data_IF_842448712584
#
_entry.id   IF_842448712584
#
_cell.length_a   1.000
_cell.length_b   1.000
_cell.length_c   1.000
_cell.angle_alpha   90.00
_cell.angle_beta   90.00
_cell.angle_gamma   90.00
#
_symmetry.space_group_name_H-M   'P 1'
#
loop_
_entity.id
_entity.type
_entity.pdbx_description
1 polymer ?
#
# COMPACT_ATOMS: atom_id res chain seq x y z
N UNK A 1 1.37 6.70 27.03
CA UNK A 1 1.63 6.11 28.29
C UNK A 1 1.12 5.04 29.28
N UNK A 2 -0.10 4.72 28.83
CA UNK A 2 -0.67 3.65 30.09
C UNK A 2 0.18 2.09 29.87
N UNK A 3 -0.02 1.77 28.28
CA UNK A 3 0.42 0.55 27.84
C UNK A 3 1.92 0.40 28.23
N UNK A 4 2.86 1.25 28.13
CA UNK A 4 4.15 1.55 28.45
C UNK A 4 4.46 1.31 29.82
N UNK A 5 3.83 1.57 30.88
CA UNK A 5 3.78 1.44 32.44
C UNK A 5 2.75 0.51 33.44
N UNK A 6 1.39 0.12 32.98
CA UNK A 6 0.55 -0.08 33.83
C UNK A 6 -0.09 -1.07 32.94
N UNK A 7 -0.30 -1.66 31.55
CA UNK A 7 -0.94 -2.09 30.50
C UNK A 7 -0.51 -2.37 29.40
N UNK A 8 0.90 -3.09 30.11
CA UNK A 8 1.65 -3.87 29.31
C UNK A 8 1.75 -5.31 28.60
N UNK A 9 0.92 -6.00 29.30
CA UNK A 9 0.20 -7.09 28.83
C UNK A 9 0.35 -7.67 27.16
N UNK A 10 1.32 -8.99 27.25
CA UNK A 10 0.74 -9.05 25.83
C UNK A 10 -0.70 -9.57 25.20
N UNK A 11 -0.93 -8.67 23.66
CA UNK A 11 -2.05 -8.97 23.86
C UNK A 11 -2.77 -9.95 23.34
N UNK A 12 -1.86 -10.81 22.99
CA UNK A 12 -2.01 -12.26 21.79
C UNK A 12 -2.35 -13.12 22.85
N UNK A 13 -1.78 -13.01 24.53
CA UNK A 13 -1.86 -13.91 24.99
C UNK A 13 -3.44 -14.07 26.01
N UNK A 14 -3.57 -15.37 26.54
CA UNK A 14 -5.55 -15.54 26.88
C UNK A 14 -5.26 -15.14 28.89
N UNK A 15 -4.29 -14.39 28.67
CA UNK A 15 -4.07 -14.36 30.62
C UNK A 15 -5.37 -12.96 30.64
N UNK A 16 -5.64 -12.62 32.00
CA UNK A 16 -6.23 -11.56 31.84
C UNK A 16 -5.65 -10.08 32.01
N UNK A 17 -4.66 -10.08 32.12
CA UNK A 17 -3.97 -8.86 32.14
C UNK A 17 -3.46 -8.44 30.56
N UNK A 18 -3.53 -9.51 29.47
CA UNK A 18 -3.88 -9.24 28.03
C UNK A 18 -4.96 -8.43 27.67
N UNK A 19 -5.95 -8.14 28.65
CA UNK A 19 -7.18 -8.07 28.02
C UNK A 19 -7.71 -6.24 27.53
N UNK A 20 -6.74 -5.12 28.00
CA UNK A 20 -6.65 -3.79 28.08
C UNK A 20 -6.09 -3.67 26.71
N UNK A 21 -4.70 -4.12 26.64
CA UNK A 21 -4.24 -4.11 25.49
C UNK A 21 -4.44 -4.90 24.08
N UNK A 22 -5.62 -5.67 24.33
CA UNK A 22 -6.27 -6.11 23.44
C UNK A 22 -7.16 -5.51 22.41
N UNK A 23 -7.94 -4.84 23.91
CA UNK A 23 -9.34 -4.33 23.21
C UNK A 23 -8.61 -3.10 22.77
N UNK A 24 -7.45 -2.40 23.33
CA UNK A 24 -7.13 -1.13 22.74
C UNK A 24 -6.66 -1.23 21.15
N UNK A 25 -6.05 -2.47 21.19
CA UNK A 25 -5.65 -2.88 19.52
C UNK A 25 -6.74 -2.90 18.75
N UNK A 26 -7.84 -3.82 19.04
CA UNK A 26 -8.99 -3.73 18.45
C UNK A 26 -9.85 -2.54 18.32
N UNK A 27 -10.14 -1.91 19.13
CA UNK A 27 -10.80 -0.42 18.77
C UNK A 27 -9.73 0.31 17.89
N UNK A 28 -8.45 0.56 18.46
CA UNK A 28 -7.98 1.45 16.96
C UNK A 28 -7.81 0.93 15.72
N UNK A 29 -7.88 -0.86 15.54
CA UNK A 29 -8.05 -1.53 14.27
C UNK A 29 -9.30 -0.99 13.31
N UNK A 30 -10.51 -0.99 14.80
CA UNK A 30 -11.98 -0.55 14.00
C UNK A 30 -12.17 1.23 13.72
N UNK A 31 -11.53 1.64 14.45
CA UNK A 31 -11.15 2.86 14.11
C UNK A 31 -10.93 3.45 12.90
N UNK A 32 -9.38 2.99 12.45
CA UNK A 32 -8.90 3.06 11.35
C UNK A 32 -9.47 2.43 10.04
N UNK A 33 -10.16 1.23 10.55
CA UNK A 33 -10.93 0.48 9.72
C UNK A 33 -12.10 1.38 8.70
N UNK A 34 -13.08 1.87 9.93
CA UNK A 34 -13.88 2.50 9.81
C UNK A 34 -13.70 3.95 8.83
N UNK A 35 -12.20 4.59 9.33
CA UNK A 35 -12.03 5.81 8.55
C UNK A 35 -11.80 5.87 7.11
N UNK A 36 -11.56 4.83 6.57
CA UNK A 36 -10.92 4.65 5.34
C UNK A 36 -11.89 3.65 4.61
N UNK A 37 -12.89 2.84 4.88
CA UNK A 37 -13.94 2.17 4.38
C UNK A 37 -13.54 0.65 4.48
N UNK A 38 -12.56 0.28 5.08
CA UNK A 38 -11.52 -1.33 5.32
C UNK A 38 -12.53 -2.06 6.11
N UNK A 39 -12.85 -3.32 6.31
CA UNK A 39 -12.94 -4.28 7.29
C UNK A 39 -12.16 -4.39 8.12
N UNK A 40 -11.80 -4.49 9.42
CA UNK A 40 -11.21 -4.69 10.91
C UNK A 40 -9.69 -5.20 10.46
N UNK A 41 -10.47 -6.80 10.23
CA UNK A 41 -9.28 -7.68 9.51
C UNK A 41 -8.45 -7.63 8.49
N UNK A 42 -8.60 -6.35 7.60
CA UNK A 42 -8.08 -5.79 6.40
C UNK A 42 -7.01 -4.70 7.22
N UNK A 43 -6.65 -4.58 8.78
CA UNK A 43 -6.03 -3.57 9.00
C UNK A 43 -4.75 -4.13 9.53
N UNK A 44 -3.17 -3.87 9.17
CA UNK A 44 -2.63 -4.54 9.50
C UNK A 44 -1.20 -3.41 10.31
N UNK A 45 -0.89 -3.23 11.62
CA UNK A 45 -0.35 -2.43 12.13
C UNK A 45 0.92 -2.70 11.80
N UNK A 46 2.32 -1.89 11.33
CA UNK A 46 3.56 -1.95 11.08
C UNK A 46 4.62 -0.34 12.04
N UNK A 47 5.45 -0.94 12.06
CA UNK A 47 6.35 0.01 12.50
C UNK A 47 6.37 1.61 11.44
N UNK A 48 5.89 1.75 10.26
CA UNK A 48 5.75 3.09 9.60
C UNK A 48 5.35 2.46 7.83
N UNK A 49 5.53 2.97 7.37
CA UNK A 49 4.53 3.44 6.07
C UNK A 49 6.53 2.22 5.04
N UNK A 50 7.23 2.68 5.74
CA UNK A 50 8.40 1.99 4.73
C UNK A 50 8.11 0.58 5.43
N UNK A 51 8.47 -0.09 6.07
CA UNK A 51 7.91 -1.63 6.78
C UNK A 51 6.51 -2.50 5.75
N UNK A 52 5.24 -1.27 6.01
CA UNK A 52 4.19 -1.31 4.83
C UNK A 52 4.05 -1.54 3.47
N UNK A 53 4.68 -0.75 2.81
CA UNK A 53 5.45 -0.90 1.75
C UNK A 53 6.05 -2.14 1.22
N UNK A 54 7.47 -2.19 2.07
CA UNK A 54 7.99 -3.28 1.95
C UNK A 54 7.69 -4.80 1.83
N UNK A 55 6.01 -4.70 2.63
CA UNK A 55 5.49 -5.82 3.09
C UNK A 55 4.64 -6.07 2.44
N UNK A 56 3.83 -5.09 1.30
CA UNK A 56 2.61 -5.41 0.40
C UNK A 56 4.06 -5.93 -0.73
N UNK A 57 5.15 -4.94 -0.96
CA UNK A 57 5.44 -4.71 -2.79
C UNK A 57 6.73 -6.14 -2.42
N UNK A 58 7.12 -6.83 -1.73
CA UNK A 58 8.10 -7.60 -1.77
C UNK A 58 7.09 -8.95 -1.30
N UNK A 59 6.39 -8.94 -0.20
CA UNK A 59 5.58 -9.95 0.01
C UNK A 59 4.46 -10.23 -1.27
N UNK A 60 4.01 -10.08 -2.08
CA UNK A 60 3.57 -10.25 -3.21
C UNK A 60 4.58 -10.78 -4.32
N UNK A 61 5.29 -10.06 -4.38
CA UNK A 61 7.00 -10.54 -5.38
C UNK A 61 7.08 -11.79 -5.13
N UNK A 62 7.39 -12.37 -3.66
CA UNK A 62 7.91 -13.67 -3.73
C UNK A 62 6.49 -14.37 -3.61
N UNK A 63 5.59 -14.33 -3.21
CA UNK A 63 3.98 -15.17 -3.95
C UNK A 63 4.43 -15.45 -5.62
N UNK A 64 5.25 -14.91 -6.23
CA UNK A 64 4.86 -14.59 -7.74
C UNK A 64 5.87 -15.56 -7.99
N UNK A 65 5.89 -16.77 -8.12
CA UNK A 65 6.98 -17.74 -8.52
C UNK A 65 7.17 -17.56 -10.12
N UNK A 66 6.25 -17.67 -10.87
CA UNK A 66 6.47 -16.63 -12.85
C UNK A 66 7.07 -15.47 -12.69
N UNK A 67 7.84 -14.87 -11.71
CA UNK A 67 8.67 -13.80 -12.25
C UNK A 67 7.80 -12.54 -12.94
N UNK A 68 6.28 -12.36 -12.65
CA UNK A 68 5.68 -11.58 -13.55
C UNK A 68 6.23 -10.10 -13.15
N UNK A 69 5.90 -9.11 -14.01
CA UNK A 69 6.27 -8.17 -13.82
C UNK A 69 5.31 -6.58 -13.05
N UNK A 70 6.59 -6.00 -12.56
CA UNK A 70 5.52 -4.84 -11.70
C UNK A 70 5.86 -3.72 -12.11
N UNK A 71 4.58 -2.79 -12.05
CA UNK A 71 4.63 -1.62 -12.52
C UNK A 71 4.99 -0.88 -11.57
N UNK A 72 5.48 0.49 -11.29
CA UNK A 72 5.68 1.27 -10.30
C UNK A 72 5.93 2.43 -11.34
N UNK A 73 6.00 4.10 -10.51
CA UNK A 73 6.20 5.11 -10.77
C UNK A 73 7.69 5.88 -10.44
N UNK A 74 8.29 6.72 -11.46
CA UNK A 74 9.91 7.01 -11.03
C UNK A 74 9.37 8.21 -9.89
N UNK A 75 8.27 8.61 -9.20
CA UNK A 75 8.47 9.43 -8.25
C UNK A 75 7.51 8.96 -7.06
N UNK A 76 7.60 8.08 -6.38
CA UNK A 76 7.62 7.01 -5.42
C UNK A 76 8.49 7.49 -4.57
N UNK A 77 7.81 7.34 -3.28
CA UNK A 77 8.67 7.21 -1.73
C UNK A 77 9.91 6.08 -1.93
N UNK A 78 11.13 6.47 -1.13
CA UNK A 78 12.13 5.70 -1.26
C UNK A 78 12.16 4.30 -1.25
N UNK A 79 10.77 3.96 -0.21
CA UNK A 79 10.59 2.65 0.27
C UNK A 79 9.98 2.41 -0.57
N UNK A 80 8.67 2.84 -1.45
CA UNK A 80 9.11 2.04 -2.75
C UNK A 80 9.44 1.65 -4.10
N UNK A 81 10.93 2.48 -4.29
CA UNK A 81 11.77 2.51 -5.02
C UNK A 81 12.55 1.46 -4.66
N UNK A 82 13.25 1.38 -3.83
CA UNK A 82 13.96 0.39 -3.01
C UNK A 82 13.45 -0.80 -3.14
N UNK A 83 12.09 -1.27 -2.18
CA UNK A 83 11.47 -2.74 -2.61
C UNK A 83 11.35 -3.29 -4.01
N UNK A 84 11.15 -2.16 -5.09
CA UNK A 84 10.82 -2.29 -6.25
C UNK A 84 12.25 -2.70 -6.76
N UNK A 85 13.51 -2.10 -6.87
CA UNK A 85 15.15 -2.44 -6.89
C UNK A 85 15.13 -3.85 -5.93
N UNK A 86 14.52 -3.81 -4.99
CA UNK A 86 14.96 -5.01 -4.46
C UNK A 86 14.25 -6.39 -5.10
N UNK A 87 13.12 -6.33 -5.53
CA UNK A 87 12.54 -7.63 -6.33
C UNK A 87 13.25 -8.06 -7.67
N UNK A 88 13.76 -6.56 -8.38
CA UNK A 88 14.39 -6.67 -9.21
C UNK A 88 15.33 -7.60 -9.65
N UNK A 89 16.54 -6.98 -8.61
CA UNK A 89 17.53 -8.19 -7.87
C UNK A 89 17.29 -9.77 -8.18
N UNK A 90 16.38 -10.12 -7.71
CA UNK A 90 15.86 -11.44 -8.02
C UNK A 90 14.78 -11.86 -9.10
N UNK A 91 15.04 -11.55 -9.96
CA UNK A 91 14.41 -11.73 -11.12
C UNK A 91 13.36 -11.23 -11.95
N UNK A 92 12.30 -10.47 -10.79
CA UNK A 92 11.05 -10.21 -11.15
C UNK A 92 11.45 -8.69 -12.08
N UNK A 93 10.83 -8.63 -12.96
CA UNK A 93 10.96 -7.48 -14.11
C UNK A 93 10.43 -6.10 -13.52
N UNK A 94 10.78 -4.84 -13.17
CA UNK A 94 10.22 -3.55 -12.90
C UNK A 94 10.35 -2.46 -13.62
N UNK A 95 9.02 -2.13 -14.07
CA UNK A 95 8.87 -0.92 -14.89
C UNK A 95 8.59 0.67 -14.78
N UNK A 96 9.13 1.46 -14.84
CA UNK A 96 8.89 2.84 -14.19
C UNK A 96 8.15 3.79 -14.89
N UNK A 97 7.51 4.19 -14.49
CA UNK A 97 6.42 5.13 -15.25
C UNK A 97 7.38 6.07 -15.32
N UNK A 98 7.06 7.20 -16.30
CA UNK A 98 7.12 8.45 -16.01
C UNK A 98 6.12 9.27 -16.06
N UNK A 99 6.02 10.21 -15.05
CA UNK A 99 5.22 11.46 -14.96
C UNK A 99 5.02 12.36 -16.74
N UNK A 100 3.85 12.95 -16.36
CA UNK A 100 3.99 14.56 -16.98
C UNK A 100 4.93 15.22 -16.49
N UNK A 101 4.58 16.57 -17.16
CA UNK A 101 5.09 17.58 -16.38
C UNK A 101 4.34 18.55 -15.02
N UNK A 102 3.54 17.95 -15.01
CA UNK A 102 2.41 17.95 -13.45
C UNK A 102 2.71 16.79 -12.49
N UNK A 103 3.51 15.94 -12.82
CA UNK A 103 3.57 14.51 -12.11
C UNK A 103 2.27 14.51 -11.60
N UNK A 104 1.86 13.87 -12.73
CA UNK A 104 0.96 13.13 -13.15
C UNK A 104 0.90 11.91 -13.84
N UNK A 105 0.28 10.64 -13.60
CA UNK A 105 0.12 9.37 -14.57
C UNK A 105 -1.34 9.19 -14.86
N UNK A 106 -1.81 9.42 -16.02
CA UNK A 106 -2.68 8.79 -16.90
C UNK A 106 -3.26 7.65 -16.62
N UNK A 107 -4.60 7.12 -16.79
CA UNK A 107 -4.82 5.92 -17.26
C UNK A 107 -3.97 5.36 -18.84
N UNK A 108 -3.92 6.11 -20.11
CA UNK A 108 -3.44 5.99 -20.81
C UNK A 108 -1.87 5.80 -21.19
N UNK A 109 -1.30 6.33 -20.09
CA UNK A 109 -0.40 6.05 -19.71
C UNK A 109 0.29 4.30 -18.81
N UNK A 110 -0.42 4.54 -18.18
CA UNK A 110 -0.42 2.83 -17.73
C UNK A 110 -0.46 1.97 -18.64
N UNK A 111 -1.81 2.19 -19.43
CA UNK A 111 -2.03 1.38 -20.30
C UNK A 111 -0.84 1.39 -21.70
N UNK A 112 -0.48 1.66 -21.56
CA UNK A 112 1.41 1.93 -22.74
C UNK A 112 1.95 0.83 -21.88
N UNK A 113 2.46 0.54 -20.58
CA UNK A 113 3.44 -0.15 -20.02
C UNK A 113 2.88 -1.86 -19.33
N UNK A 114 1.23 -1.65 -19.39
CA UNK A 114 0.40 -3.10 -18.62
C UNK A 114 0.41 -4.06 -19.75
N UNK A 115 0.51 -5.03 -19.60
CA UNK A 115 -0.02 -6.33 -20.00
C UNK A 115 -0.31 -7.04 -19.50
N UNK A 116 -0.74 -8.40 -19.81
CA UNK A 116 -1.11 -9.54 -19.38
C UNK A 116 0.01 -10.19 -18.51
N UNK A 117 0.97 -10.25 -18.40
CA UNK A 117 2.19 -10.72 -17.72
C UNK A 117 2.58 -9.53 -16.52
N UNK A 118 1.80 -8.36 -16.47
CA UNK A 118 1.88 -7.66 -15.07
C UNK A 118 1.23 -8.35 -13.67
N UNK A 119 1.68 -8.50 -13.39
CA UNK A 119 1.18 -8.42 -11.72
C UNK A 119 0.99 -7.71 -10.33
N UNK A 120 1.38 -6.70 -10.24
CA UNK A 120 1.23 -5.98 -9.59
C UNK A 120 1.54 -4.25 -10.02
N UNK A 121 0.47 -3.25 -10.08
CA UNK A 121 0.93 -2.06 -9.93
C UNK A 121 0.62 -1.42 -8.89
N UNK A 122 1.78 -0.61 -8.61
CA UNK A 122 2.06 0.30 -7.52
C UNK A 122 2.26 1.86 -7.57
N UNK A 123 1.24 2.62 -7.23
CA UNK A 123 1.43 4.34 -7.71
C UNK A 123 1.10 5.05 -6.48
N UNK A 124 1.80 5.82 -5.89
CA UNK A 124 1.38 6.53 -4.85
C UNK A 124 0.47 7.15 -4.72
N UNK A 125 -0.11 7.83 -3.59
CA UNK A 125 -1.82 8.49 -4.07
C UNK A 125 -1.65 10.02 -4.17
N UNK A 126 -0.81 10.49 -3.10
CA UNK A 126 -0.30 11.55 -3.35
C UNK A 126 1.03 11.94 -2.90
N UNK A 127 2.13 12.90 -3.80
CA UNK A 127 3.70 13.14 -3.61
C UNK A 127 3.88 14.25 -2.29
N UNK A 128 5.10 13.47 -1.64
CA UNK A 128 5.25 14.31 -0.38
C UNK A 128 5.94 15.24 -0.84
N UNK A 129 6.44 15.51 -1.96
CA UNK A 129 7.12 16.61 -1.78
C UNK A 129 6.61 18.19 -2.83
N UNK A 130 5.23 17.14 -3.89
CA UNK A 130 4.83 18.61 -4.87
C UNK A 130 3.66 18.47 -4.95
N UNK A 131 2.90 17.33 -4.04
CA UNK A 131 1.39 17.36 -3.67
C UNK A 131 0.70 17.06 -4.40
N UNK A 132 1.47 16.59 -5.71
CA UNK A 132 0.23 15.78 -6.68
C UNK A 132 -0.75 14.87 -6.86
N UNK A 133 -1.94 14.41 -6.57
CA UNK A 133 -2.70 13.57 -6.31
C UNK A 133 -2.92 13.00 -7.76
N UNK A 134 -3.14 11.39 -7.37
CA UNK A 134 -3.07 10.39 -8.73
C UNK A 134 -4.37 9.86 -8.80
N UNK A 135 -4.55 9.77 -10.21
CA UNK A 135 -6.59 9.20 -10.14
C UNK A 135 -6.24 7.55 -9.82
N UNK A 136 -5.99 7.48 -8.66
CA UNK A 136 -5.85 5.94 -8.07
C UNK A 136 -7.02 5.08 -8.53
N UNK A 137 -8.28 5.69 -8.68
CA UNK A 137 -9.62 4.70 -8.86
C UNK A 137 -9.47 4.48 -10.44
N UNK A 138 -9.20 4.97 -11.53
CA UNK A 138 -9.06 5.15 -12.50
C UNK A 138 -7.71 4.21 -13.03
N UNK A 139 -6.66 4.10 -12.37
CA UNK A 139 -5.40 3.30 -12.50
C UNK A 139 -5.52 1.64 -12.03
N UNK A 140 -6.46 1.77 -10.52
CA UNK A 140 -6.30 0.76 -10.04
C UNK A 140 -7.54 -0.19 -11.08
N UNK A 141 -8.51 0.35 -11.42
CA UNK A 141 -9.46 -0.30 -12.56
C UNK A 141 -8.80 -0.68 -13.76
N UNK A 142 -7.76 0.06 -14.64
CA UNK A 142 -6.90 -0.41 -15.12
C UNK A 142 -6.01 -1.97 -14.88
N UNK A 143 -5.44 -1.61 -13.64
CA UNK A 143 -5.05 -2.84 -13.04
C UNK A 143 -5.36 -4.32 -12.99
N UNK A 144 -6.84 -3.76 -12.27
CA UNK A 144 -7.68 -5.29 -12.36
C UNK A 144 -8.20 -5.73 -13.51
N UNK A 145 -8.47 -4.45 -14.89
CA UNK A 145 -8.78 -5.36 -15.98
C UNK A 145 -7.61 -5.78 -17.19
N UNK A 146 -6.78 -6.11 -16.31
CA UNK A 146 -5.55 -7.16 -17.07
C UNK A 146 -4.98 -8.02 -15.64
N UNK A 147 -5.82 -7.90 -14.95
CA UNK A 147 -5.66 -9.44 -13.52
C UNK A 147 -4.16 -9.11 -12.59
N UNK A 148 -3.86 -7.54 -12.55
CA UNK A 148 -2.95 -7.51 -11.72
C UNK A 148 -3.58 -6.75 -10.75
N UNK A 149 -2.61 -7.22 -9.57
CA UNK A 149 -2.93 -6.36 -7.90
C UNK A 149 -2.81 -4.77 -8.06
N UNK A 150 -3.20 -4.68 -7.08
CA UNK A 150 -2.89 -2.75 -7.09
C UNK A 150 -2.81 -2.15 -5.56
N UNK A 151 -1.24 -1.62 -5.43
CA UNK A 151 -1.03 -1.45 -4.59
C UNK A 151 -1.24 0.42 -4.65
N UNK A 152 -1.20 1.00 -3.36
CA UNK A 152 -0.98 2.71 -3.48
C UNK A 152 -0.79 2.77 -2.02
N UNK A 153 0.40 3.74 -2.03
CA UNK A 153 1.29 4.65 -0.71
C UNK A 153 -0.05 5.47 -0.85
N UNK A 154 -0.42 5.22 0.30
CA UNK A 154 -1.31 6.64 0.97
C UNK A 154 -0.92 7.17 2.19
N UNK A 155 0.07 7.38 2.71
CA UNK A 155 1.14 7.92 3.74
C UNK A 155 0.76 9.66 3.66
N UNK A 156 0.82 10.10 2.65
CA UNK A 156 0.47 11.94 2.35
C UNK A 156 -1.08 11.85 2.23
N UNK A 157 -1.71 10.77 2.14
CA UNK A 157 -3.12 10.85 1.87
C UNK A 157 -4.30 11.26 2.36
N UNK A 158 -3.90 9.58 3.43
CA UNK A 158 -4.97 9.83 4.76
C UNK A 158 -4.89 10.80 5.48
N UNK A 159 -5.76 11.21 6.07
CA UNK A 159 -6.24 12.12 6.90
C UNK A 159 -6.33 13.50 6.13
N UNK A 160 -6.08 13.79 4.89
CA UNK A 160 -5.93 15.15 4.09
C UNK A 160 -6.98 14.83 3.52
N UNK A 161 -7.38 13.68 2.19
CA UNK A 161 -8.27 13.84 1.22
C UNK A 161 -8.85 12.57 1.74
N UNK A 162 -10.29 12.54 1.65
CA UNK A 162 -11.83 11.23 1.43
C UNK A 162 -11.15 10.38 0.63
N UNK A 163 -10.78 8.89 1.35
CA UNK A 163 -10.46 7.63 1.40
C UNK A 163 -11.46 7.05 1.21
N UNK A 164 -11.50 6.06 0.49
CA UNK A 164 -12.28 4.92 0.96
C UNK A 164 -11.97 3.55 -0.25
N UNK A 165 -11.80 2.84 0.35
CA UNK A 165 -10.55 1.65 -0.35
C UNK A 165 -11.94 1.34 -1.11
N UNK A 166 -13.16 0.83 -1.04
CA UNK A 166 -13.78 0.13 -1.99
C UNK A 166 -14.14 1.22 -3.10
N UNK A 167 -14.54 2.01 -2.55
CA UNK A 167 -14.85 3.44 -3.97
C UNK A 167 -13.83 3.08 -5.07
N UNK A 168 -12.66 3.43 -4.28
CA UNK A 168 -10.99 3.05 -5.09
C UNK A 168 -10.87 1.78 -5.88
N UNK A 169 -11.40 0.73 -5.17
CA UNK A 169 -10.80 -0.54 -5.54
C UNK A 169 -10.02 -1.23 -5.51
N UNK A 170 -8.75 -0.33 -4.72
CA UNK A 170 -7.35 -0.89 -3.51
C UNK A 170 -7.69 -1.83 -2.96
#
# INVERSE_FOLDING_TARGET
KPYLLHEYGNASQPYSFARQPKKAIQEARESIASCIGALPEEIYFTSGGTESDNWAIKGIAFQNYDHRATITTAFEHHAVLHACEAIERLGCPVAYMLPDKRVFVSRDSLERYITDETFLVSVMYANNELGSIQPIKELCKVAHDHGALFHTDAVQAVGHVAINVNDLGV
#
